data_IF_272755937900
#
_entry.id   IF_272755937900
#
_cell.length_a   1.000
_cell.length_b   1.000
_cell.length_c   1.000
_cell.angle_alpha   90.00
_cell.angle_beta   90.00
_cell.angle_gamma   90.00
#
_symmetry.space_group_name_H-M   'P 1'
#
loop_
_entity.id
_entity.type
_entity.pdbx_description
1 polymer ?
#
# COMPACT_ATOMS: atom_id res chain seq x y z
N UNK A 1 6.16 -4.44 16.23
CA UNK A 1 5.55 -3.76 14.61
C UNK A 1 4.56 -5.02 14.15
N UNK A 2 3.50 -4.94 13.57
CA UNK A 2 2.64 -5.97 12.90
C UNK A 2 2.93 -6.61 12.09
N UNK A 3 3.20 -8.03 11.71
CA UNK A 3 3.75 -8.29 10.54
C UNK A 3 2.87 -8.88 9.72
N UNK A 4 3.38 -7.88 8.58
CA UNK A 4 1.96 -7.78 7.74
C UNK A 4 2.16 -8.89 7.29
N UNK A 5 1.51 -9.92 6.57
CA UNK A 5 1.24 -11.40 5.27
C UNK A 5 0.93 -10.70 3.95
N UNK A 6 1.99 -9.99 3.42
CA UNK A 6 1.73 -9.38 2.10
C UNK A 6 2.00 -9.93 1.15
N UNK A 7 1.04 -10.02 0.06
CA UNK A 7 1.65 -10.84 -1.12
C UNK A 7 3.19 -10.61 -1.57
N UNK A 8 3.87 -11.07 -1.60
CA UNK A 8 5.01 -10.46 -1.85
C UNK A 8 5.05 -10.27 -3.80
N UNK A 9 4.36 -11.14 -4.56
CA UNK A 9 4.38 -11.09 -5.67
C UNK A 9 3.92 -9.52 -6.47
N UNK A 10 2.66 -9.52 -5.78
CA UNK A 10 2.23 -8.56 -5.73
C UNK A 10 2.76 -7.35 -5.60
N UNK A 11 3.36 -7.34 -4.72
CA UNK A 11 4.38 -6.01 -4.34
C UNK A 11 5.93 -6.03 -5.52
N UNK A 12 6.51 -7.16 -5.41
CA UNK A 12 7.27 -6.88 -6.54
C UNK A 12 6.49 -6.33 -8.06
N UNK A 13 5.37 -7.12 -8.56
CA UNK A 13 4.83 -6.24 -9.80
C UNK A 13 4.63 -4.82 -9.59
N UNK A 14 4.07 -4.25 -8.50
CA UNK A 14 4.02 -3.38 -8.29
C UNK A 14 4.96 -2.10 -8.18
N UNK A 15 6.02 -2.74 -7.81
CA UNK A 15 7.47 -2.21 -8.04
C UNK A 15 8.21 -1.84 -9.00
N UNK A 16 8.13 -2.95 -9.88
CA UNK A 16 7.93 -2.74 -11.51
C UNK A 16 7.89 -2.02 -12.39
N UNK A 17 6.13 -2.13 -12.10
CA UNK A 17 5.38 -1.51 -13.21
C UNK A 17 5.20 0.04 -13.09
N UNK A 18 4.77 0.56 -11.63
CA UNK A 18 4.41 1.65 -11.18
C UNK A 18 5.64 2.28 -10.16
N UNK A 19 6.71 1.33 -9.77
CA UNK A 19 8.04 2.10 -8.36
C UNK A 19 7.25 2.15 -7.35
N UNK A 20 6.27 1.98 -6.98
CA UNK A 20 5.99 1.67 -5.68
C UNK A 20 5.79 0.22 -5.22
N UNK A 21 5.91 0.04 -3.71
CA UNK A 21 5.99 -0.90 -2.84
C UNK A 21 5.01 -1.17 -1.83
N UNK A 22 4.61 -2.42 -1.17
CA UNK A 22 4.04 -1.52 0.26
C UNK A 22 4.63 -1.13 1.26
N UNK A 23 5.70 -1.58 1.70
CA UNK A 23 6.57 -0.66 2.52
C UNK A 23 6.46 0.77 2.55
N UNK A 24 6.89 0.95 1.29
CA UNK A 24 6.91 2.74 0.92
C UNK A 24 5.43 3.31 1.10
N UNK A 25 4.41 2.64 0.80
CA UNK A 25 3.17 3.10 1.31
C UNK A 25 2.74 3.33 2.62
N UNK A 26 3.03 2.27 3.59
CA UNK A 26 2.91 2.07 4.54
C UNK A 26 3.64 3.17 5.47
N UNK A 27 5.02 3.10 4.59
CA UNK A 27 5.78 4.13 5.64
C UNK A 27 5.21 5.89 5.79
N UNK A 28 4.83 6.16 4.04
CA UNK A 28 4.04 7.24 4.09
C UNK A 28 2.91 7.51 4.61
N UNK A 29 2.18 6.72 4.98
CA UNK A 29 0.45 6.63 6.18
C UNK A 29 1.19 7.06 7.36
N UNK A 30 2.55 5.87 7.64
CA UNK A 30 3.02 6.91 8.86
C UNK A 30 3.69 7.42 9.56
N UNK A 31 4.06 8.68 8.34
CA UNK A 31 4.77 9.71 8.46
C UNK A 31 3.60 10.97 8.47
N UNK A 32 2.28 10.15 8.40
CA UNK A 32 1.41 11.23 8.12
C UNK A 32 1.04 11.96 6.92
N UNK A 33 1.36 11.25 6.06
CA UNK A 33 1.19 12.21 4.15
C UNK A 33 -0.14 11.10 3.77
N UNK A 34 -1.17 11.01 4.75
CA UNK A 34 -2.30 10.78 4.06
C UNK A 34 -2.89 11.48 3.57
N UNK A 35 -2.86 11.75 2.32
CA UNK A 35 -4.05 12.63 1.46
C UNK A 35 -5.41 12.26 1.51
N UNK A 36 -6.07 11.37 1.80
CA UNK A 36 -7.75 11.43 1.82
C UNK A 36 -8.19 9.66 1.62
N UNK A 37 -9.10 9.49 2.43
CA UNK A 37 -9.88 8.17 2.76
C UNK A 37 -10.91 8.04 1.59
N UNK A 38 -11.10 7.68 0.71
CA UNK A 38 -11.97 7.47 0.00
C UNK A 38 -13.00 5.71 0.33
N UNK A 39 -14.18 5.86 0.15
CA UNK A 39 -15.22 4.78 0.02
C UNK A 39 -14.81 3.83 -0.98
N UNK A 40 -14.59 2.55 -0.81
CA UNK A 40 -14.36 1.00 -2.26
C UNK A 40 -15.28 1.68 -2.75
N UNK A 41 -15.43 1.71 -3.89
CA UNK A 41 -16.57 2.04 -5.08
C UNK A 41 -17.54 0.65 -5.21
N UNK A 42 -17.07 -0.57 -4.69
CA UNK A 42 -17.47 -1.61 -4.70
C UNK A 42 -17.84 -1.95 -3.32
N UNK A 43 -19.34 -1.05 -3.09
CA UNK A 43 -20.13 -1.42 -1.76
C UNK A 43 -20.75 -2.57 -1.61
N UNK A 44 -20.20 -3.54 -2.05
CA UNK A 44 -21.06 -4.97 -2.27
C UNK A 44 -21.10 -5.60 -0.67
#
# INVERSE_FOLDING_TARGET
MKIYKWNKIKSETLQRERGISFENIVSHINAGHLVDIIEHPDKK
#
